data_IF_963312574445
#
_entry.id   IF_963312574445
#
_cell.length_a   1.000
_cell.length_b   1.000
_cell.length_c   1.000
_cell.angle_alpha   90.00
_cell.angle_beta   90.00
_cell.angle_gamma   90.00
#
_symmetry.space_group_name_H-M   'P 1'
#
loop_
_entity.id
_entity.type
_entity.pdbx_description
1 polymer ?
#
# COMPACT_ATOMS: atom_id res chain seq x y z
N UNK A 1 37.66 -0.64 -11.29
CA UNK A 1 36.32 -0.29 -11.11
C UNK A 1 35.60 -0.94 -10.38
N UNK A 2 35.13 -0.37 -9.56
CA UNK A 2 34.35 -1.17 -8.44
C UNK A 2 33.19 -0.86 -9.31
N UNK A 3 32.37 -2.04 -8.93
CA UNK A 3 31.15 -2.25 -9.21
C UNK A 3 30.57 -2.26 -8.22
N UNK A 4 29.53 -0.67 -8.33
CA UNK A 4 28.73 -0.55 -7.12
C UNK A 4 27.67 -1.84 -7.09
N UNK A 5 27.36 -2.77 -6.58
CA UNK A 5 26.12 -3.17 -6.47
C UNK A 5 25.08 -2.45 -5.47
N UNK A 6 24.19 -1.82 -6.12
CA UNK A 6 23.27 -1.05 -5.26
C UNK A 6 22.34 -2.57 -4.94
N UNK A 7 22.39 -2.92 -3.30
CA UNK A 7 20.97 -3.74 -3.16
C UNK A 7 19.99 -2.32 -2.84
N UNK A 8 19.01 -2.41 -4.07
CA UNK A 8 17.92 -1.48 -3.79
C UNK A 8 17.14 -2.55 -2.95
N UNK A 9 17.34 -2.18 -1.56
CA UNK A 9 16.46 -2.89 -0.73
C UNK A 9 15.28 -1.36 -1.11
N UNK A 10 14.27 -2.02 -1.55
CA UNK A 10 12.68 -1.08 -1.85
C UNK A 10 12.16 -1.92 -0.55
N UNK A 11 12.00 -1.18 0.05
CA UNK A 11 11.17 -1.23 1.05
C UNK A 11 9.59 -1.53 0.59
N UNK A 12 8.60 -2.74 0.60
CA UNK A 12 7.22 -2.48 0.62
C UNK A 12 6.43 -1.81 1.29
N UNK A 13 5.86 -0.38 0.95
CA UNK A 13 5.39 0.63 1.24
C UNK A 13 4.13 0.19 1.77
N UNK A 14 3.76 0.22 2.51
CA UNK A 14 2.19 0.03 3.42
C UNK A 14 1.51 0.58 2.24
N UNK A 15 -0.15 0.28 1.54
CA UNK A 15 -0.74 0.37 0.93
C UNK A 15 -0.47 0.27 -0.61
N UNK A 16 -1.58 0.09 -1.28
CA UNK A 16 -1.79 0.34 -2.50
C UNK A 16 -1.74 1.43 -3.45
N UNK A 17 -0.49 2.19 -2.86
CA UNK A 17 0.31 2.58 -4.59
C UNK A 17 1.27 1.44 -5.02
N UNK A 18 0.74 1.11 -6.13
CA UNK A 18 1.54 0.21 -6.68
C UNK A 18 2.50 -0.37 -5.82
N UNK A 19 1.74 -1.52 -5.74
CA UNK A 19 2.86 -2.53 -4.36
C UNK A 19 3.38 -3.14 -5.90
N UNK A 20 4.41 -1.79 -6.07
CA UNK A 20 5.95 -2.61 -6.56
C UNK A 20 6.43 -3.96 -5.34
N UNK A 21 5.84 -4.89 -5.56
CA UNK A 21 6.71 -5.98 -4.64
C UNK A 21 7.82 -6.34 -4.71
N UNK A 22 8.08 -5.95 -3.63
CA UNK A 22 9.99 -5.38 -3.21
C UNK A 22 10.43 -6.39 -3.22
N UNK A 23 11.27 -6.96 -4.12
CA UNK A 23 11.80 -8.20 -4.40
C UNK A 23 13.53 -7.89 -4.52
N UNK A 24 13.85 -7.81 -3.46
CA UNK A 24 15.19 -7.65 -3.02
C UNK A 24 16.00 -8.53 -2.95
N UNK A 25 16.19 -9.65 -3.86
CA UNK A 25 17.51 -10.53 -3.93
C UNK A 25 17.85 -11.01 -5.20
N UNK A 26 18.89 -10.48 -6.01
CA UNK A 26 19.56 -11.11 -6.40
C UNK A 26 20.26 -12.11 -6.07
N UNK A 27 20.39 -13.14 -7.15
CA UNK A 27 21.57 -14.04 -6.37
C UNK A 27 22.71 -13.17 -6.80
N UNK A 28 23.48 -13.29 -5.32
CA UNK A 28 25.18 -12.74 -5.50
C UNK A 28 25.89 -14.02 -5.52
N UNK A 29 26.93 -13.67 -6.57
CA UNK A 29 27.70 -15.15 -7.23
C UNK A 29 29.09 -14.80 -5.83
N UNK A 30 29.05 -15.90 -5.29
CA UNK A 30 30.00 -16.31 -4.13
C UNK A 30 31.29 -15.69 -4.07
N UNK A 31 31.26 -14.45 -3.43
CA UNK A 31 32.54 -13.90 -3.00
C UNK A 31 32.92 -13.33 -1.36
N UNK A 32 34.17 -13.47 -1.05
CA UNK A 32 34.67 -12.85 -0.06
C UNK A 32 34.15 -12.52 1.02
N UNK A 33 34.64 -12.83 2.48
CA UNK A 33 33.78 -12.65 3.32
C UNK A 33 33.37 -11.51 3.64
N UNK A 34 31.85 -11.23 3.45
CA UNK A 34 30.62 -9.99 3.13
C UNK A 34 31.78 -8.74 4.44
N UNK A 35 31.31 -7.69 4.08
CA UNK A 35 31.58 -6.70 5.16
C UNK A 35 30.90 -6.87 5.94
N UNK A 36 30.70 -6.54 7.25
CA UNK A 36 29.99 -6.67 8.39
C UNK A 36 28.73 -6.02 8.19
N UNK A 37 27.62 -6.21 8.04
CA UNK A 37 26.45 -5.24 7.50
C UNK A 37 26.33 -4.38 8.61
N UNK A 38 25.85 -3.21 8.11
CA UNK A 38 26.01 -2.04 9.31
C UNK A 38 25.07 -1.89 10.14
N UNK A 39 25.12 -2.13 11.63
CA UNK A 39 24.15 -2.24 12.64
C UNK A 39 22.88 -1.23 12.24
N UNK A 40 22.88 -0.56 11.57
CA UNK A 40 21.38 0.53 11.30
C UNK A 40 21.92 1.01 9.56
N UNK A 41 20.53 1.43 9.00
CA UNK A 41 20.44 1.52 7.92
C UNK A 41 19.14 2.66 7.64
N UNK A 42 19.16 3.81 6.65
CA UNK A 42 17.81 4.54 6.66
C UNK A 42 17.39 4.89 5.53
N UNK A 43 16.51 3.83 4.67
CA UNK A 43 16.36 3.82 3.50
C UNK A 43 14.84 4.92 3.25
N UNK A 44 14.76 6.03 2.27
CA UNK A 44 14.24 7.31 2.19
C UNK A 44 13.70 7.17 0.70
N UNK A 45 12.24 7.56 0.41
CA UNK A 45 12.08 7.83 -0.96
C UNK A 45 11.08 9.02 -1.51
N UNK A 46 11.03 9.32 -2.60
CA UNK A 46 9.55 10.01 -2.87
C UNK A 46 8.92 9.11 -4.17
N UNK A 47 7.97 9.12 -4.30
CA UNK A 47 7.24 8.86 -5.81
C UNK A 47 5.74 9.85 -6.41
N UNK A 48 5.81 10.30 -7.28
CA UNK A 48 5.01 10.61 -7.77
C UNK A 48 3.91 9.62 -8.89
N UNK A 49 2.68 9.95 -8.54
CA UNK A 49 1.51 8.91 -9.25
C UNK A 49 0.93 9.53 -9.60
N UNK A 50 0.11 8.99 -10.57
CA UNK A 50 -1.12 9.67 -11.08
C UNK A 50 -2.47 9.12 -11.15
N UNK A 51 -2.47 8.26 -9.57
CA UNK A 51 -3.31 8.11 -8.57
C UNK A 51 -3.22 7.76 -7.78
N UNK A 52 -3.24 7.35 -6.56
CA UNK A 52 -3.44 6.58 -5.21
C UNK A 52 -4.48 5.46 -4.98
N UNK A 53 -4.13 4.24 -5.02
CA UNK A 53 -4.78 3.12 -5.24
C UNK A 53 -4.48 2.18 -3.49
N UNK A 54 -5.67 1.96 -2.87
CA UNK A 54 -5.59 1.10 -1.99
C UNK A 54 -6.38 0.14 -1.78
N UNK A 55 -5.51 -1.55 -2.30
CA UNK A 55 -6.48 -2.09 -2.51
C UNK A 55 -7.17 -2.36 -3.97
N UNK A 56 -6.60 -1.62 -4.69
CA UNK A 56 -7.52 -0.74 -5.69
C UNK A 56 -8.31 0.13 -6.09
N UNK A 57 -8.79 0.19 -4.88
CA UNK A 57 -9.41 1.54 -4.13
C UNK A 57 -9.32 3.09 -4.76
N UNK A 58 -8.85 4.05 -5.01
CA UNK A 58 -8.93 5.07 -5.21
C UNK A 58 -8.79 5.97 -4.19
N UNK A 59 -7.56 6.34 -3.42
CA UNK A 59 -7.68 7.39 -2.64
C UNK A 59 -7.91 9.05 -2.78
N UNK A 60 -7.16 8.95 -3.94
CA UNK A 60 -7.86 10.53 -4.45
C UNK A 60 -8.24 11.41 -5.46
N UNK A 61 -9.64 10.40 -5.35
CA UNK A 61 -10.59 10.36 -6.60
C UNK A 61 -10.09 10.23 -8.06
N UNK A 62 -9.21 9.38 -8.34
CA UNK A 62 -8.60 9.02 -9.65
C UNK A 62 -7.63 10.93 -9.97
N UNK A 63 -7.10 11.18 -8.68
CA UNK A 63 -6.33 12.30 -9.22
C UNK A 63 -4.78 11.98 -8.80
N UNK A 64 -3.50 12.72 -9.46
CA UNK A 64 -2.58 12.60 -8.89
C UNK A 64 -2.23 13.14 -6.93
N UNK A 65 -1.23 11.94 -6.61
CA UNK A 65 -0.49 11.94 -5.25
C UNK A 65 1.18 12.36 -5.61
N UNK A 66 1.48 12.81 -4.36
CA UNK A 66 2.55 13.08 -3.93
C UNK A 66 3.28 11.72 -2.93
N UNK A 67 4.08 10.92 -2.78
CA UNK A 67 4.12 9.82 -1.40
C UNK A 67 5.46 9.64 -1.17
N UNK A 68 5.70 9.68 -0.05
CA UNK A 68 7.28 9.21 0.22
C UNK A 68 7.63 8.63 1.45
N UNK A 69 8.02 7.75 1.82
CA UNK A 69 8.45 7.06 3.12
C UNK A 69 9.98 7.42 3.88
N UNK A 70 10.43 7.23 4.93
CA UNK A 70 11.60 7.05 5.81
C UNK A 70 11.40 5.58 6.52
N UNK A 71 12.33 5.03 6.25
CA UNK A 71 12.18 3.43 7.51
C UNK A 71 14.07 3.34 7.89
N UNK A 72 13.50 3.12 9.09
CA UNK A 72 14.80 2.88 10.26
C UNK A 72 14.83 1.34 9.74
N UNK A 73 15.93 1.20 9.13
CA UNK A 73 16.53 -0.72 9.27
C UNK A 73 17.58 -1.06 10.59
N UNK A 74 17.27 -2.14 11.32
CA UNK A 74 18.40 -1.64 12.74
C UNK A 74 18.61 -3.77 12.55
N UNK A 75 19.85 -4.25 12.26
CA UNK A 75 20.21 -5.37 13.27
C UNK A 75 19.01 -5.96 12.11
N UNK A 76 19.56 -6.10 10.29
CA UNK A 76 18.86 -6.73 9.29
C UNK A 76 17.45 -7.84 9.99
N UNK A 77 16.94 -7.30 11.00
CA UNK A 77 15.67 -7.73 10.99
C UNK A 77 14.47 -6.96 11.45
N UNK A 78 14.60 -5.97 12.18
CA UNK A 78 13.81 -4.64 12.55
C UNK A 78 13.62 -3.48 12.11
N UNK A 79 12.59 -3.29 11.37
CA UNK A 79 12.05 -1.94 11.21
C UNK A 79 10.76 -1.22 11.44
N UNK A 80 11.28 0.26 11.42
CA UNK A 80 10.33 1.47 11.30
C UNK A 80 10.23 2.33 10.10
N UNK A 81 8.94 2.34 10.14
CA UNK A 81 8.55 2.97 8.55
C UNK A 81 7.59 4.31 8.98
N UNK A 82 7.81 5.43 8.44
CA UNK A 82 7.05 6.60 8.32
C UNK A 82 6.62 6.76 7.03
N UNK A 83 5.49 6.34 6.48
CA UNK A 83 5.19 6.85 4.78
C UNK A 83 3.89 8.09 5.11
N UNK A 84 3.72 8.65 4.16
CA UNK A 84 2.68 9.91 3.84
C UNK A 84 2.16 9.86 2.36
N UNK A 85 1.50 10.36 2.35
CA UNK A 85 0.72 10.73 0.86
C UNK A 85 -0.67 11.80 0.98
N UNK A 86 -0.36 12.82 0.35
CA UNK A 86 -2.10 13.48 -0.61
C UNK A 86 -3.09 12.36 -0.57
N UNK A 87 -4.23 12.69 -0.26
CA UNK A 87 -5.63 12.17 -0.44
C UNK A 87 -6.71 12.68 -0.35
N UNK A 88 -7.78 12.53 -0.78
CA UNK A 88 -9.07 13.28 -0.55
C UNK A 88 -10.33 12.49 -0.62
N UNK A 89 -9.98 11.01 0.41
CA UNK A 89 -11.78 10.48 0.20
C UNK A 89 -12.20 10.70 1.26
N UNK A 90 -11.59 11.33 2.24
CA UNK A 90 -12.16 11.81 4.01
C UNK A 90 -13.06 12.99 3.27
N UNK A 91 -12.66 13.88 2.01
CA UNK A 91 -13.51 15.23 1.87
C UNK A 91 -14.82 14.70 0.86
N UNK A 92 -15.08 12.89 1.07
CA UNK A 92 -16.49 12.84 -0.13
C UNK A 92 -17.54 12.78 1.05
N UNK A 93 -17.16 12.37 2.51
CA UNK A 93 -18.20 12.34 3.15
C UNK A 93 -18.83 13.92 3.49
N UNK A 94 -19.45 14.15 2.99
CA UNK A 94 -19.72 15.51 3.54
C UNK A 94 -20.22 15.99 4.90
N UNK A 95 -19.97 15.52 6.04
CA UNK A 95 -20.06 15.51 7.42
C UNK A 95 -18.58 15.25 8.26
N UNK A 96 -17.97 14.38 7.93
CA UNK A 96 -16.76 14.31 8.22
C UNK A 96 -15.57 15.56 7.72
N UNK A 97 -14.13 16.11 8.22
CA UNK A 97 -13.74 16.64 8.58
C UNK A 97 -12.76 16.81 7.03
N UNK A 98 -11.89 18.19 7.05
CA UNK A 98 -10.69 18.50 6.21
C UNK A 98 -9.61 17.61 6.30
N UNK A 99 -9.75 16.08 5.95
CA UNK A 99 -8.19 15.93 5.89
C UNK A 99 -7.70 15.18 4.23
N UNK A 100 -6.78 15.82 4.22
CA UNK A 100 -6.06 15.66 2.90
C UNK A 100 -4.96 14.79 2.80
N UNK A 101 -4.18 14.67 4.21
CA UNK A 101 -2.86 13.83 4.33
C UNK A 101 -3.56 12.86 4.95
N UNK A 102 -2.84 11.82 4.46
CA UNK A 102 -2.49 10.28 5.35
C UNK A 102 -1.11 10.42 5.35
N UNK A 103 -0.97 9.70 6.79
CA UNK A 103 0.13 9.43 7.55
C UNK A 103 0.04 8.25 8.04
N UNK A 104 0.95 7.21 7.71
CA UNK A 104 1.45 5.92 8.39
C UNK A 104 2.24 5.40 9.12
N UNK A 105 2.52 4.81 9.89
CA UNK A 105 3.50 4.41 10.93
C UNK A 105 3.85 2.33 11.15
N UNK A 106 4.75 2.21 11.02
CA UNK A 106 4.46 0.40 10.56
C UNK A 106 5.81 0.48 11.18
N UNK A 107 5.95 -0.93 11.38
CA UNK A 107 7.52 -1.99 12.42
C UNK A 107 6.67 -3.19 12.03
N UNK A 108 7.84 -3.96 12.17
CA UNK A 108 8.10 -5.33 12.17
C UNK A 108 9.29 -5.85 11.90
N UNK A 109 9.26 -6.79 11.76
CA UNK A 109 10.38 -7.92 11.79
C UNK A 109 10.10 -8.59 10.31
N UNK A 110 11.39 -7.98 9.38
CA UNK A 110 11.71 -8.61 7.83
C UNK A 110 12.95 -9.43 8.02
N UNK A 111 12.99 -10.88 7.39
CA UNK A 111 14.48 -11.44 7.44
C UNK A 111 14.18 -12.54 6.02
N UNK A 112 15.09 -12.75 5.23
CA UNK A 112 15.36 -13.80 4.44
C UNK A 112 16.35 -15.15 5.02
N UNK A 113 15.83 -16.26 4.60
CA UNK A 113 16.08 -17.53 4.63
C UNK A 113 16.65 -18.23 3.12
N UNK A 114 17.77 -18.05 2.15
CA UNK A 114 17.53 -18.31 1.39
C UNK A 114 17.09 -17.66 0.25
N UNK A 115 15.60 -18.65 -0.16
CA UNK A 115 14.83 -17.94 -0.75
C UNK A 115 13.32 -17.99 -0.36
N UNK A 116 13.48 -17.68 0.97
CA UNK A 116 12.04 -17.58 1.34
C UNK A 116 12.01 -16.37 2.24
N UNK A 117 11.82 -15.76 1.94
CA UNK A 117 11.23 -14.48 2.79
C UNK A 117 10.39 -14.07 3.29
N UNK A 118 10.24 -13.15 4.51
CA UNK A 118 8.95 -13.24 5.69
C UNK A 118 8.92 -11.80 6.36
N UNK A 119 7.90 -11.40 6.15
CA UNK A 119 7.63 -9.90 6.98
C UNK A 119 6.45 -10.04 7.79
N UNK A 120 6.52 -9.73 9.18
CA UNK A 120 5.05 -9.64 10.21
C UNK A 120 5.27 -8.28 10.64
N UNK A 121 4.80 -7.44 11.01
CA UNK A 121 4.38 -6.32 11.37
C UNK A 121 3.11 -5.82 12.15
N UNK A 122 2.95 -4.86 11.86
CA UNK A 122 2.02 -3.66 12.30
C UNK A 122 1.76 -2.08 11.66
N UNK A 123 0.71 -1.79 10.90
CA UNK A 123 0.58 -0.35 10.57
C UNK A 123 -0.48 0.25 11.14
N UNK A 124 -0.30 1.70 11.75
CA UNK A 124 -1.22 2.59 11.70
C UNK A 124 -1.37 4.05 10.73
N UNK A 125 -2.69 3.48 10.16
CA UNK A 125 -2.87 4.49 9.24
C UNK A 125 -3.88 6.19 10.24
N UNK A 126 -3.39 7.05 9.51
CA UNK A 126 -3.95 8.65 10.58
C UNK A 126 -4.31 9.27 9.13
N UNK A 127 -5.29 9.86 9.59
CA UNK A 127 -5.82 10.61 8.41
C UNK A 127 -5.73 12.26 9.56
N UNK A 128 -4.88 13.01 9.46
CA UNK A 128 -5.23 14.26 10.50
C UNK A 128 -6.06 15.20 9.97
N UNK A 129 -6.53 15.92 10.83
CA UNK A 129 -7.80 16.61 10.25
C UNK A 129 -9.06 15.82 9.98
N UNK A 130 -9.47 14.67 10.20
CA UNK A 130 -10.55 13.94 10.20
C UNK A 130 -11.20 14.01 11.53
N UNK A 131 -11.02 14.55 12.60
CA UNK A 131 -11.75 14.30 13.69
C UNK A 131 -12.74 15.50 13.63
N UNK A 132 -13.22 16.34 13.10
CA UNK A 132 -14.47 17.18 13.04
C UNK A 132 -15.89 17.10 12.20
N UNK A 133 -16.47 15.94 12.44
CA UNK A 133 -17.43 15.80 12.11
C UNK A 133 -18.92 16.29 12.25
N UNK A 134 -19.53 17.00 11.35
CA UNK A 134 -20.70 17.38 11.18
C UNK A 134 -22.07 16.66 11.58
N UNK A 135 -22.82 16.98 13.04
CA UNK A 135 -24.26 16.16 13.14
C UNK A 135 -24.87 16.57 12.57
N UNK A 136 -25.48 15.59 11.05
CA UNK A 136 -26.57 15.80 9.90
C UNK A 136 -27.50 16.26 10.16
N UNK A 137 -28.19 15.91 11.75
CA UNK A 137 -29.70 16.09 12.18
C UNK A 137 -29.13 17.53 12.71
N UNK A 138 -28.23 18.29 13.53
CA UNK A 138 -28.25 19.53 14.14
C UNK A 138 -27.38 20.23 13.38
N UNK A 139 -26.68 19.83 12.00
CA UNK A 139 -25.39 20.87 11.48
C UNK A 139 -24.64 21.11 12.79
N UNK A 140 -24.17 20.73 13.78
CA UNK A 140 -23.27 21.24 15.04
C UNK A 140 -22.14 20.12 14.70
N UNK A 141 -21.01 20.91 14.96
CA UNK A 141 -19.81 20.29 14.97
C UNK A 141 -20.33 18.98 16.26
N UNK A 142 -20.00 18.05 16.34
CA UNK A 142 -19.87 17.52 16.89
C UNK A 142 -18.86 17.21 17.80
N UNK A 143 -18.23 17.58 19.20
CA UNK A 143 -16.91 17.60 19.77
C UNK A 143 -16.09 16.81 19.48
N UNK A 144 -14.64 16.80 19.74
CA UNK A 144 -13.35 16.03 19.36
C UNK A 144 -13.75 14.57 19.40
N UNK A 145 -14.06 13.52 18.68
CA UNK A 145 -14.30 11.94 18.61
C UNK A 145 -15.21 11.21 18.18
N UNK A 146 -16.00 11.84 16.91
CA UNK A 146 -17.27 10.96 16.67
C UNK A 146 -17.07 10.20 15.24
N UNK A 147 -16.23 10.77 14.93
CA UNK A 147 -15.51 9.74 13.70
C UNK A 147 -13.68 10.52 13.69
N UNK A 148 -12.80 9.10 14.26
CA UNK A 148 -11.52 9.31 13.50
C UNK A 148 -11.81 8.07 13.15
N UNK A 149 -11.12 8.39 11.19
CA UNK A 149 -10.93 7.36 10.23
C UNK A 149 -9.19 6.49 10.50
N UNK A 150 -8.89 6.67 11.56
CA UNK A 150 -7.81 6.50 12.43
C UNK A 150 -7.67 4.52 12.50
N UNK A 151 -7.05 4.36 11.99
CA UNK A 151 -7.24 2.29 12.13
C UNK A 151 -5.83 1.46 12.28
N UNK A 152 -5.83 0.69 12.68
CA UNK A 152 -4.37 -0.45 12.49
C UNK A 152 -4.50 -1.68 11.76
N UNK A 153 -4.09 -2.24 11.02
CA UNK A 153 -3.83 -3.67 10.79
C UNK A 153 -2.53 -4.73 11.34
N UNK A 154 -2.64 -5.52 11.25
CA UNK A 154 -1.35 -6.39 11.65
C UNK A 154 -1.69 -7.44 10.45
N UNK A 155 0.02 -7.48 10.10
CA UNK A 155 0.10 -8.35 8.45
C UNK A 155 0.85 -9.34 8.74
N UNK A 156 1.00 -10.43 7.74
CA UNK A 156 2.18 -11.06 7.53
C UNK A 156 2.25 -11.18 5.93
N UNK A 157 3.57 -11.60 5.01
CA UNK A 157 3.96 -11.33 4.21
C UNK A 157 5.41 -12.17 3.73
N UNK A 158 4.97 -13.41 3.40
CA UNK A 158 5.97 -14.56 3.31
C UNK A 158 6.23 -14.30 1.34
N UNK A 159 7.24 -14.73 1.25
CA UNK A 159 7.63 -14.76 -0.15
C UNK A 159 8.74 -15.71 -0.40
N UNK A 160 8.70 -16.38 -1.79
CA UNK A 160 9.60 -17.33 -2.45
C UNK A 160 9.72 -16.69 -3.52
N UNK A 161 11.07 -16.76 -3.80
CA UNK A 161 12.19 -17.51 -5.39
C UNK A 161 12.19 -18.68 -5.71
N UNK A 162 11.34 -18.58 -6.31
CA UNK A 162 10.72 -20.39 -6.92
C UNK A 162 11.87 -20.18 -7.91
N UNK A 163 11.77 -19.74 -9.06
CA UNK A 163 12.91 -19.90 -10.53
C UNK A 163 13.92 -18.16 -9.95
N UNK A 164 15.12 -18.35 -10.54
CA UNK A 164 15.95 -17.10 -10.39
C UNK A 164 14.79 -15.94 -11.73
N UNK A 165 13.63 -15.96 -12.37
CA UNK A 165 13.23 -15.37 -12.90
C UNK A 165 11.27 -15.41 -12.19
N UNK A 166 11.24 -16.22 -11.25
CA UNK A 166 9.72 -16.05 -10.46
C UNK A 166 10.12 -15.78 -9.33
N UNK A 167 9.66 -14.88 -8.52
CA UNK A 167 8.82 -14.91 -7.23
C UNK A 167 8.00 -14.62 -6.92
N UNK A 168 7.16 -15.46 -6.32
CA UNK A 168 5.33 -15.81 -5.81
C UNK A 168 5.50 -15.02 -4.42
N UNK A 169 4.46 -14.29 -3.46
CA UNK A 169 4.61 -13.89 -2.40
C UNK A 169 2.78 -14.00 -2.28
N UNK A 170 2.55 -13.64 -0.62
CA UNK A 170 1.46 -13.69 0.09
C UNK A 170 1.04 -12.46 0.57
N UNK A 171 0.35 -11.66 0.67
CA UNK A 171 0.52 -10.85 1.70
C UNK A 171 -1.32 -10.78 2.46
N UNK A 172 -1.14 -10.97 3.96
CA UNK A 172 -2.08 -10.94 4.81
C UNK A 172 -2.17 -9.97 5.63
N UNK A 173 -3.23 -9.40 6.02
CA UNK A 173 -4.03 -8.47 6.41
C UNK A 173 -4.88 -8.82 7.88
N UNK A 174 -5.35 -8.06 8.75
CA UNK A 174 -6.11 -7.83 9.60
C UNK A 174 -5.92 -6.74 10.43
N UNK A 175 -7.48 -6.86 10.89
CA UNK A 175 -7.87 -5.38 11.71
C UNK A 175 -8.72 -5.83 12.47
N UNK A 176 -9.12 -5.51 13.59
CA UNK A 176 -10.41 -5.86 14.23
C UNK A 176 -11.64 -4.45 14.65
N UNK A 177 -11.11 -3.14 13.33
CA UNK A 177 -12.05 -1.95 13.15
C UNK A 177 -11.15 -1.30 11.76
N UNK A 178 -11.51 -2.07 11.15
CA UNK A 178 -11.02 -1.82 9.76
C UNK A 178 -11.40 -0.37 9.20
N UNK A 179 -10.43 0.62 8.97
CA UNK A 179 -10.91 1.82 8.04
C UNK A 179 -12.42 2.63 9.23
N UNK A 180 -12.07 2.29 10.48
CA UNK A 180 -13.24 3.07 11.17
C UNK A 180 -14.34 2.04 11.21
N UNK A 181 -14.60 0.92 10.40
CA UNK A 181 -16.14 1.27 9.95
C UNK A 181 -16.64 0.24 11.21
N UNK A 182 -15.82 0.03 12.40
CA UNK A 182 -16.69 -0.79 13.76
C UNK A 182 -16.79 -2.18 12.98
N UNK A 183 -15.97 -2.92 12.51
CA UNK A 183 -16.20 -4.34 12.03
C UNK A 183 -15.04 -4.64 11.31
N UNK A 184 -14.45 -5.91 12.27
CA UNK A 184 -13.27 -6.69 11.30
C UNK A 184 -13.26 -6.46 10.22
N UNK A 185 -11.87 -6.44 9.63
CA UNK A 185 -11.65 -6.61 8.22
C UNK A 185 -10.41 -7.53 7.89
N UNK A 186 -10.16 -8.63 6.84
CA UNK A 186 -8.78 -9.06 6.09
C UNK A 186 -8.89 -9.25 5.29
N UNK A 187 -7.52 -8.91 4.52
CA UNK A 187 -7.04 -8.93 3.37
C UNK A 187 -6.43 -10.09 3.02
N UNK A 188 -6.50 -10.90 1.99
CA UNK A 188 -5.30 -11.52 1.43
C UNK A 188 -5.37 -11.70 -0.12
N UNK A 189 -4.04 -11.51 -0.51
CA UNK A 189 -3.76 -11.22 -1.42
C UNK A 189 -1.97 -12.06 -2.45
N UNK A 190 -2.21 -12.66 -3.33
CA UNK A 190 -1.68 -13.38 -4.22
C UNK A 190 -0.22 -12.29 -5.10
N UNK A 191 0.63 -12.51 -4.95
CA UNK A 191 1.84 -11.97 -5.59
C UNK A 191 2.25 -12.65 -6.69
N UNK A 192 2.85 -11.89 -7.78
CA UNK A 192 4.04 -13.04 -8.35
C UNK A 192 4.83 -11.53 -9.33
N UNK A 193 6.12 -11.90 -9.75
CA UNK A 193 7.10 -10.81 -9.93
C UNK A 193 8.06 -11.83 -10.86
N UNK A 194 8.08 -11.65 -11.84
CA UNK A 194 9.54 -11.46 -13.09
C UNK A 194 10.28 -10.49 -13.60
N UNK A 195 11.42 -10.67 -13.39
CA UNK A 195 12.24 -9.75 -13.52
C UNK A 195 12.56 -10.39 -15.37
N UNK A 196 12.83 -9.50 -15.99
CA UNK A 196 13.50 -9.57 -17.09
C UNK A 196 14.85 -9.45 -17.35
N UNK A 197 15.77 -9.54 -18.41
CA UNK A 197 16.51 -9.62 -18.89
C UNK A 197 16.99 -7.85 -19.15
N UNK A 198 17.92 -7.39 -18.23
CA UNK A 198 18.77 -6.14 -18.03
C UNK A 198 18.69 -5.71 -19.18
N UNK A 199 18.77 -4.72 -20.23
CA UNK A 199 18.70 -3.67 -21.83
C UNK A 199 19.98 -2.37 -20.97
N UNK A 200 20.58 -2.12 -22.52
CA UNK A 200 21.14 -0.60 -22.24
C UNK A 200 22.65 -0.96 -22.22
N UNK A 201 23.36 0.13 -22.39
CA UNK A 201 24.58 0.27 -22.03
C UNK A 201 25.02 -0.25 -20.80
N UNK A 202 25.88 -1.74 -20.48
CA UNK A 202 26.27 -1.70 -19.48
C UNK A 202 25.37 -2.81 -18.63
N UNK A 203 24.14 -2.68 -19.17
CA UNK A 203 23.02 -3.37 -18.53
C UNK A 203 22.29 -2.73 -17.10
N UNK A 204 22.33 -1.18 -17.60
CA UNK A 204 22.07 -0.77 -16.65
C UNK A 204 20.40 -0.15 -16.22
N UNK A 205 19.71 -0.77 -17.33
CA UNK A 205 18.17 -0.90 -17.22
C UNK A 205 17.41 -2.17 -16.71
N UNK A 206 16.88 -1.83 -15.51
CA UNK A 206 16.22 -3.29 -15.09
C UNK A 206 14.83 -3.27 -15.69
N UNK A 207 14.56 -3.98 -15.67
CA UNK A 207 12.82 -3.99 -15.80
C UNK A 207 11.70 -5.29 -15.23
N UNK A 208 11.29 -5.48 -14.94
CA UNK A 208 10.21 -6.44 -14.22
C UNK A 208 8.49 -6.81 -15.12
N UNK A 209 8.10 -7.55 -14.81
CA UNK A 209 6.39 -7.67 -15.05
C UNK A 209 6.06 -8.07 -13.46
N UNK A 210 4.68 -7.37 -12.99
CA UNK A 210 4.31 -8.14 -11.95
C UNK A 210 2.71 -7.91 -11.59
N UNK A 211 1.98 -8.82 -10.99
CA UNK A 211 0.68 -8.99 -10.34
C UNK A 211 0.19 -9.64 -8.84
N UNK A 212 -0.92 -9.01 -9.13
CA UNK A 212 -1.53 -9.48 -7.44
C UNK A 212 -2.98 -9.68 -7.77
N UNK A 213 -3.36 -10.37 -7.04
CA UNK A 213 -4.98 -10.00 -7.15
C UNK A 213 -4.84 -10.73 -5.43
N UNK A 214 -6.18 -9.92 -5.25
CA UNK A 214 -6.48 -10.35 -3.63
C UNK A 214 -8.03 -10.27 -3.10
N UNK A 215 -8.45 -10.21 -1.99
CA UNK A 215 -9.64 -10.10 -1.57
C UNK A 215 -10.05 -10.00 -0.47
N UNK A 216 -10.29 -8.78 0.31
CA UNK A 216 -11.17 -8.06 0.98
C UNK A 216 -12.26 -8.86 1.95
N UNK A 217 -12.20 -9.32 2.88
CA UNK A 217 -13.74 -9.75 3.60
C UNK A 217 -13.53 -8.43 4.92
N UNK A 218 -14.81 -8.54 5.10
CA UNK A 218 -15.83 -7.41 5.84
C UNK A 218 -16.75 -7.88 6.45
N UNK A 219 -16.33 -8.48 7.86
CA UNK A 219 -17.69 -8.73 8.61
C UNK A 219 -19.04 -8.66 8.77
N UNK A 220 -19.58 -8.06 7.88
CA UNK A 220 -20.74 -7.62 7.60
C UNK A 220 -21.96 -7.72 8.75
N UNK A 221 -21.78 -8.81 9.95
CA UNK A 221 -22.63 -8.77 11.24
C UNK A 221 -22.81 -7.85 11.63
N UNK A 222 -21.92 -6.49 11.78
CA UNK A 222 -21.87 -6.06 12.87
C UNK A 222 -22.48 -4.06 11.79
N UNK A 223 -22.61 -4.21 10.91
CA UNK A 223 -22.65 -3.43 10.05
C UNK A 223 -24.06 -3.25 9.09
N UNK A 224 -25.10 -3.53 9.96
CA UNK A 224 -26.29 -3.25 9.04
C UNK A 224 -26.43 -2.16 8.79
N UNK A 225 -26.14 -1.36 8.26
CA UNK A 225 -26.56 0.02 8.30
C UNK A 225 -27.95 0.42 7.23
N UNK A 226 -29.16 0.73 8.62
CA UNK A 226 -30.28 1.00 7.69
C UNK A 226 -30.37 2.11 7.57
N UNK A 227 -30.69 3.01 6.20
CA UNK A 227 -30.59 3.80 5.54
C UNK A 227 -32.05 4.29 5.11
N UNK A 228 -32.65 5.42 5.46
CA UNK A 228 -33.94 5.38 5.75
C UNK A 228 -34.50 7.00 4.84
N UNK A 229 -34.80 6.28 3.60
CA UNK A 229 -35.32 7.95 2.74
C UNK A 229 -36.40 8.63 3.18
N UNK A 230 -36.10 10.16 2.50
CA UNK A 230 -37.13 10.65 2.75
C UNK A 230 -38.86 10.40 2.64
N UNK A 231 -38.65 9.36 1.52
CA UNK A 231 -39.82 8.53 1.56
C UNK A 231 -40.18 7.69 3.20
N UNK A 232 -39.40 7.25 4.04
CA UNK A 232 -39.48 6.54 4.83
C UNK A 232 -39.38 4.87 4.59
N UNK A 233 -38.70 4.85 3.36
CA UNK A 233 -38.12 3.42 2.66
C UNK A 233 -36.76 3.23 3.66
N UNK A 234 -36.73 2.26 4.55
CA UNK A 234 -35.31 1.71 5.05
C UNK A 234 -34.84 0.23 3.97
N UNK A 235 -33.71 0.57 3.51
CA UNK A 235 -32.55 -0.41 3.11
C UNK A 235 -31.96 -0.23 4.25
N UNK A 236 -31.21 -1.64 4.27
CA UNK A 236 -30.56 -2.68 4.81
C UNK A 236 -28.57 -2.28 3.67
N UNK A 237 -27.97 -1.78 4.28
CA UNK A 237 -26.93 -1.19 3.42
C UNK A 237 -25.67 -2.33 4.57
N UNK A 238 -24.98 -3.29 3.55
CA UNK A 238 -23.72 -3.98 4.04
C UNK A 238 -22.43 -3.55 2.89
N UNK A 239 -21.21 -3.32 3.86
CA UNK A 239 -20.20 -3.18 3.07
C UNK A 239 -19.37 -4.56 2.20
N UNK A 240 -20.07 -4.79 1.19
CA UNK A 240 -19.54 -5.95 0.64
C UNK A 240 -17.88 -6.34 0.81
N UNK A 241 -17.46 -7.51 0.65
CA UNK A 241 -16.23 -7.66 0.68
C UNK A 241 -16.13 -7.80 -1.02
N UNK A 242 -14.39 -7.75 -1.85
CA UNK A 242 -14.68 -7.47 -2.68
C UNK A 242 -13.00 -7.81 -2.89
N UNK A 243 -13.37 -8.42 -4.53
CA UNK A 243 -12.11 -8.62 -5.06
C UNK A 243 -10.90 -7.26 -5.87
N UNK A 244 -9.91 -7.47 -5.60
CA UNK A 244 -8.95 -6.26 -6.42
C UNK A 244 -8.29 -7.10 -7.23
N UNK A 245 -7.36 -6.54 -8.10
CA UNK A 245 -6.24 -6.94 -9.09
C UNK A 245 -5.60 -6.28 -9.53
N UNK A 246 -3.95 -6.32 -10.00
CA UNK A 246 -3.26 -5.46 -10.41
C UNK A 246 -2.39 -6.31 -11.37
N UNK A 247 -2.20 -5.44 -12.74
CA UNK A 247 -0.71 -6.44 -13.39
C UNK A 247 0.15 -4.45 -14.08
N UNK A 248 1.44 -4.88 -14.10
CA UNK A 248 2.06 -3.55 -14.36
C UNK A 248 3.24 -4.28 -14.80
N UNK A 249 4.00 -3.28 -15.87
CA UNK A 249 5.82 -3.43 -16.21
C UNK A 249 6.11 -2.05 -15.58
N UNK A 250 7.54 -2.45 -14.93
CA UNK A 250 8.12 -1.58 -14.26
C UNK A 250 9.48 -1.14 -14.95
N UNK A 251 9.72 -0.27 -14.99
CA UNK A 251 11.92 0.22 -15.42
C UNK A 251 12.19 1.07 -14.51
N UNK A 252 13.50 0.13 -14.12
CA UNK A 252 14.80 0.35 -13.17
C UNK A 252 15.72 0.94 -13.84
N UNK A 253 15.81 2.59 -13.40
CA UNK A 253 17.10 3.08 -13.36
C UNK A 253 18.27 3.65 -12.44
N UNK A 254 19.53 3.02 -11.54
CA UNK A 254 19.31 3.40 -10.49
C UNK A 254 18.78 3.78 -9.27
N UNK A 255 18.39 4.85 -8.58
CA UNK A 255 17.53 4.77 -7.65
C UNK A 255 15.92 5.11 -8.10
N UNK A 256 15.89 5.06 -9.59
CA UNK A 256 14.91 5.81 -10.00
C UNK A 256 13.50 4.39 -10.22
N UNK A 257 12.25 4.24 -10.95
CA UNK A 257 11.33 3.29 -10.77
C UNK A 257 10.48 3.76 -11.64
N UNK A 258 10.27 4.14 -12.79
CA UNK A 258 8.76 3.90 -13.70
C UNK A 258 8.00 3.03 -13.76
N UNK A 259 7.01 2.90 -13.22
CA UNK A 259 6.11 1.54 -12.98
C UNK A 259 4.52 2.20 -13.93
N UNK A 260 4.32 1.27 -14.76
CA UNK A 260 2.81 1.47 -15.36
C UNK A 260 2.19 0.28 -15.15
N UNK A 261 0.93 0.54 -14.28
CA UNK A 261 -0.05 -0.50 -13.92
C UNK A 261 -1.55 -0.49 -14.05
N UNK A 262 -1.81 -1.09 -14.71
CA UNK A 262 -3.46 -1.61 -14.80
C UNK A 262 -3.85 -2.44 -12.84
N UNK A 263 -4.87 -1.76 -12.59
CA UNK A 263 -5.75 -2.01 -11.67
C UNK A 263 -7.04 -2.16 -11.60
N UNK A 264 -7.95 -2.99 -10.51
CA UNK A 264 -9.44 -2.82 -10.94
C UNK A 264 -9.63 -3.34 -9.97
N UNK A 265 -10.81 -3.10 -9.32
CA UNK A 265 -12.18 -4.21 -8.20
C UNK A 265 -12.99 -4.57 -8.92
N UNK A 266 -14.06 -5.40 -8.20
CA UNK A 266 -15.42 -6.58 -8.44
C UNK A 266 -16.56 -5.30 -8.10
N UNK A 267 -16.45 -4.04 -7.12
CA UNK A 267 -17.32 -3.29 -6.79
C UNK A 267 -18.13 -2.70 -7.73
N UNK A 268 -19.24 -2.60 -7.96
CA UNK A 268 -20.35 -1.79 -8.52
C UNK A 268 -19.98 -0.62 -8.27
N UNK A 269 -20.50 0.78 -8.83
CA UNK A 269 -19.95 1.71 -8.64
C UNK A 269 -21.20 2.65 -7.35
N UNK A 270 -22.34 1.67 -7.06
CA UNK A 270 -23.20 2.05 -5.97
C UNK A 270 -22.27 1.46 -4.63
N UNK A 271 -21.32 0.52 -4.79
CA UNK A 271 -20.87 -0.16 -3.91
C UNK A 271 -19.48 0.95 -3.18
N UNK A 272 -19.20 1.06 -4.34
CA UNK A 272 -17.61 2.38 -4.87
C UNK A 272 -18.58 3.08 -3.60
N UNK A 273 -19.43 3.68 -3.95
CA UNK A 273 -19.96 5.37 -3.97
C UNK A 273 -20.34 5.03 -2.04
N UNK A 274 -20.88 3.97 -1.57
CA UNK A 274 -21.03 3.65 0.11
C UNK A 274 -20.02 3.47 0.55
N UNK A 275 -18.74 3.03 -0.26
CA UNK A 275 -16.90 2.17 0.86
C UNK A 275 -16.64 3.87 0.89
N UNK A 276 -16.28 4.43 -0.58
CA UNK A 276 -15.52 5.46 -0.10
C UNK A 276 -16.47 7.02 -0.87
N UNK A 277 -17.64 6.89 -1.04
CA UNK A 277 -18.01 8.06 -1.74
C UNK A 277 -17.83 8.71 -2.87
N UNK A 278 -17.39 7.53 -3.52
CA UNK A 278 -17.60 8.15 -5.03
C UNK A 278 -17.45 7.24 -5.80
N UNK A 279 -18.47 6.92 -6.85
CA UNK A 279 -18.84 5.84 -7.06
C UNK A 279 -17.55 5.24 -8.83
N UNK A 280 -16.89 6.18 -9.31
CA UNK A 280 -15.77 5.90 -10.07
C UNK A 280 -14.39 5.78 -9.42
N UNK A 281 -14.39 5.73 -7.83
CA UNK A 281 -12.86 5.24 -7.21
C UNK A 281 -12.56 4.04 -7.38
N UNK A 282 -13.56 2.88 -7.50
CA UNK A 282 -13.29 1.75 -7.88
C UNK A 282 -13.04 0.88 -9.35
N UNK A 283 -12.96 1.68 -10.63
CA UNK A 283 -13.28 1.06 -11.54
C UNK A 283 -11.58 0.73 -11.75
N UNK A 284 -11.74 -0.20 -12.74
CA UNK A 284 -10.38 0.09 -13.59
C UNK A 284 -10.03 0.70 -14.28
N UNK A 285 -8.52 1.20 -14.07
CA UNK A 285 -7.60 2.08 -14.67
C UNK A 285 -6.56 1.81 -14.98
N UNK A 286 -5.25 2.36 -15.41
CA UNK A 286 -4.22 2.67 -15.69
C UNK A 286 -3.42 3.80 -14.71
N UNK A 287 -2.38 3.42 -13.98
CA UNK A 287 -1.92 4.29 -12.98
C UNK A 287 -0.60 4.26 -13.34
N UNK A 288 0.40 5.65 -13.38
CA UNK A 288 1.88 5.65 -14.28
C UNK A 288 2.03 6.00 -12.41
N UNK A 289 3.21 5.83 -12.18
CA UNK A 289 4.44 5.87 -11.22
C UNK A 289 5.47 5.96 -11.46
N UNK A 290 6.31 7.34 -11.41
CA UNK A 290 7.80 7.39 -10.91
C UNK A 290 8.23 7.72 -9.22
N UNK A 291 9.26 6.82 -9.14
CA UNK A 291 9.85 6.71 -7.74
C UNK A 291 11.05 7.10 -8.06
N UNK A 292 11.61 7.55 -7.05
CA UNK A 292 13.08 7.76 -5.93
C UNK A 292 13.22 6.95 -5.12
N UNK A 293 14.09 6.30 -4.80
CA UNK A 293 14.44 5.55 -3.47
C UNK A 293 15.52 5.11 -3.34
N UNK A 294 16.67 5.98 -2.24
CA UNK A 294 17.90 4.90 -1.64
C UNK A 294 18.05 4.64 -0.58
N UNK A 295 18.89 4.49 0.16
CA UNK A 295 19.22 4.40 1.47
C UNK A 295 20.87 4.95 1.96
N UNK A 296 20.89 5.48 3.14
CA UNK A 296 21.96 6.12 3.66
C UNK A 296 23.18 5.74 3.30
N UNK A 297 23.23 4.30 3.28
CA UNK A 297 24.30 3.30 3.17
C UNK A 297 25.07 3.06 1.66
N UNK A 298 23.99 3.18 1.01
CA UNK A 298 23.76 3.18 -0.22
C UNK A 298 24.70 4.40 -1.35
N UNK A 299 24.42 5.58 -0.65
CA UNK A 299 25.06 6.78 -0.79
C UNK A 299 26.43 6.86 -0.28
N UNK A 300 27.27 5.95 0.39
CA UNK A 300 28.29 6.42 0.61
C UNK A 300 29.35 5.02 -0.36
#
# INVERSE_FOLDING_TARGET
MKKIVIAAAASMLLSGAASAADLSTMPVKAVAPAPVAPMWDLAFGVTGTSDYLFRGISQTNNNPAIQGFVELQMFDWVYFNVWASNQNWVENFLWDGNSSLEVDFAGGLRHTWGNFSLDVGGAYYTYPGSSNSIDPTTLLKTGPGSTDYNYWEIYAKPSYVVAPWLTVGLNLFWSSDFAATGTDGTALSGTAKVPLPAFGPGGDFGWYVSGEFGHQWLDTSSYNYSVTNFAGITYDQSIPGYNWWNAGIAFTYKAATLDLRYSGTDLSGNDCNFIIGNNNACGDKIVASLSFATSFNALK
#
